data_IF_727701637242
#
_entry.id   IF_727701637242
#
_cell.length_a   1.000
_cell.length_b   1.000
_cell.length_c   1.000
_cell.angle_alpha   90.00
_cell.angle_beta   90.00
_cell.angle_gamma   90.00
#
_symmetry.space_group_name_H-M   'P 1'
#
loop_
_entity.id
_entity.type
_entity.pdbx_description
1 polymer ?
#
# COMPACT_ATOMS: atom_id res chain seq x y z
N UNK A 1 67.31 -25.90 -15.81
CA UNK A 1 66.39 -24.95 -14.82
C UNK A 1 65.72 -23.89 -15.22
N UNK A 2 64.12 -24.00 -14.88
CA UNK A 2 63.49 -23.49 -15.01
C UNK A 2 62.73 -21.70 -15.72
N UNK A 3 62.27 -22.08 -17.08
CA UNK A 3 61.61 -20.82 -17.69
C UNK A 3 60.49 -20.49 -17.04
N UNK A 4 60.76 -19.01 -16.52
CA UNK A 4 60.05 -18.34 -15.74
C UNK A 4 58.48 -18.20 -15.76
N UNK A 5 57.54 -18.12 -15.02
CA UNK A 5 56.28 -18.14 -14.60
C UNK A 5 55.52 -16.89 -15.34
N UNK A 6 54.97 -17.03 -16.52
CA UNK A 6 54.07 -15.74 -16.84
C UNK A 6 53.11 -15.83 -15.52
N UNK A 7 52.98 -14.31 -15.07
CA UNK A 7 51.79 -14.27 -14.35
C UNK A 7 50.71 -13.93 -15.16
N UNK A 8 49.94 -14.65 -15.03
CA UNK A 8 48.51 -14.17 -15.62
C UNK A 8 47.45 -13.18 -14.76
N UNK A 9 47.51 -12.21 -15.42
CA UNK A 9 46.51 -11.10 -14.70
C UNK A 9 45.09 -11.85 -14.20
N UNK A 10 45.43 -11.60 -12.65
CA UNK A 10 44.30 -11.75 -12.13
C UNK A 10 42.89 -11.34 -12.45
N UNK A 11 42.48 -11.61 -13.31
CA UNK A 11 41.06 -11.04 -13.40
C UNK A 11 39.87 -10.57 -12.57
N UNK A 12 40.47 -9.49 -11.99
CA UNK A 12 39.45 -8.86 -10.97
C UNK A 12 37.91 -8.50 -11.60
N UNK A 13 37.18 -9.47 -11.07
CA UNK A 13 35.69 -9.48 -11.35
C UNK A 13 35.09 -8.07 -10.69
N UNK A 14 34.85 -7.20 -11.66
CA UNK A 14 34.21 -5.80 -11.33
C UNK A 14 32.84 -6.59 -11.18
N UNK A 15 32.15 -6.50 -10.03
CA UNK A 15 30.47 -6.50 -9.60
C UNK A 15 30.53 -5.23 -10.05
N UNK A 16 30.09 -5.16 -11.61
CA UNK A 16 28.93 -4.21 -12.34
C UNK A 16 27.56 -4.06 -11.43
N UNK A 17 27.67 -2.67 -10.04
CA UNK A 17 26.17 -2.69 -9.65
C UNK A 17 25.53 -2.02 -11.15
N UNK A 18 24.60 -2.83 -12.03
CA UNK A 18 23.68 -1.60 -12.73
C UNK A 18 22.56 -1.24 -11.91
N UNK A 19 22.83 -0.03 -11.99
CA UNK A 19 21.91 1.17 -11.43
C UNK A 19 20.36 0.72 -12.67
N UNK A 20 19.24 0.24 -12.36
CA UNK A 20 18.36 -0.20 -13.53
C UNK A 20 17.49 1.28 -13.16
N UNK A 21 17.93 2.23 -14.33
CA UNK A 21 16.98 3.57 -14.24
C UNK A 21 15.59 3.12 -14.84
N UNK A 22 14.55 3.75 -14.02
CA UNK A 22 12.89 3.61 -14.86
C UNK A 22 13.09 4.54 -16.15
N UNK A 23 13.34 4.20 -17.35
CA UNK A 23 13.22 5.18 -18.52
C UNK A 23 11.89 5.48 -18.75
N UNK A 24 10.99 5.12 -18.55
CA UNK A 24 9.71 5.26 -19.14
C UNK A 24 8.83 5.45 -18.19
N UNK A 25 9.20 6.03 -16.84
CA UNK A 25 8.17 7.20 -16.08
C UNK A 25 8.35 8.30 -16.49
N UNK A 26 7.28 9.12 -16.14
CA UNK A 26 7.07 10.80 -16.33
C UNK A 26 7.49 10.77 -14.76
N UNK A 27 8.56 11.38 -14.83
CA UNK A 27 8.97 12.07 -13.50
C UNK A 27 8.61 13.85 -13.76
N UNK A 28 8.42 14.52 -14.93
CA UNK A 28 8.12 15.70 -14.96
C UNK A 28 6.73 16.01 -14.62
N UNK A 29 5.47 15.87 -14.80
CA UNK A 29 4.71 16.00 -14.45
C UNK A 29 3.27 14.59 -14.18
N UNK A 30 3.98 13.90 -12.86
CA UNK A 30 3.43 13.38 -11.83
C UNK A 30 2.36 13.80 -11.46
N UNK A 31 1.04 13.02 -11.11
CA UNK A 31 0.13 13.23 -9.96
C UNK A 31 0.13 13.02 -8.64
N UNK A 32 0.24 13.66 -8.29
CA UNK A 32 0.32 14.31 -6.82
C UNK A 32 -0.90 14.02 -6.02
N UNK A 33 -1.04 12.73 -4.82
CA UNK A 33 -2.32 12.70 -3.88
C UNK A 33 -1.65 13.26 -2.64
N UNK A 34 -2.31 13.99 -1.54
CA UNK A 34 -1.55 14.37 -0.69
C UNK A 34 -2.83 13.63 0.29
N UNK A 35 -2.49 13.36 1.47
CA UNK A 35 -3.22 13.09 2.66
C UNK A 35 -2.94 13.92 4.36
N UNK A 36 -3.73 13.57 5.37
CA UNK A 36 -3.83 14.13 6.75
C UNK A 36 -2.05 13.65 7.02
N UNK A 37 -1.89 14.89 8.06
CA UNK A 37 -0.38 14.91 8.19
C UNK A 37 -0.16 13.38 9.63
N UNK A 38 0.91 12.86 9.29
CA UNK A 38 0.94 12.03 10.29
C UNK A 38 -0.23 10.56 10.60
N UNK A 39 -0.87 10.72 9.59
CA UNK A 39 -1.31 9.40 9.01
C UNK A 39 -0.92 8.12 8.53
N UNK A 40 -0.08 8.71 7.61
CA UNK A 40 0.76 7.66 6.90
C UNK A 40 0.10 7.15 5.94
N UNK A 41 -0.81 8.16 4.91
CA UNK A 41 -1.52 8.05 3.81
C UNK A 41 -0.45 7.62 2.82
N UNK A 42 -0.66 6.97 2.05
CA UNK A 42 0.48 6.30 1.08
C UNK A 42 1.30 5.38 1.40
N UNK A 43 0.94 4.86 2.46
CA UNK A 43 1.65 3.72 3.14
C UNK A 43 1.67 2.14 2.75
N UNK A 44 0.41 1.65 1.58
CA UNK A 44 0.20 1.30 1.12
C UNK A 44 -0.81 1.37 -0.42
N UNK A 45 -0.60 0.96 -1.50
CA UNK A 45 -1.37 1.54 -2.43
C UNK A 45 -1.51 0.94 -3.55
N UNK A 46 -2.57 0.66 -4.56
CA UNK A 46 -3.74 -0.25 -5.63
C UNK A 46 -4.18 0.22 -6.47
N UNK A 47 -4.08 -0.24 -7.48
CA UNK A 47 -4.96 0.40 -8.49
C UNK A 47 -5.95 -0.65 -8.58
N UNK A 48 -7.15 0.41 -8.71
CA UNK A 48 -8.52 -0.57 -9.18
C UNK A 48 -9.36 0.21 -10.04
N UNK A 49 -10.45 -0.82 -10.69
CA UNK A 49 -11.03 0.13 -11.39
C UNK A 49 -12.54 -0.48 -11.19
N UNK A 50 -13.11 0.63 -10.79
CA UNK A 50 -14.61 0.62 -10.68
C UNK A 50 -16.14 -0.04 -11.22
N UNK A 51 -16.48 -0.49 -11.29
CA UNK A 51 -17.50 -1.59 -12.00
C UNK A 51 -18.43 -0.13 -13.18
N UNK A 52 -18.57 0.46 -12.09
CA UNK A 52 -20.03 2.08 -12.67
C UNK A 52 -19.56 2.14 -13.73
N UNK A 53 -18.05 2.87 -13.08
CA UNK A 53 -17.87 3.56 -13.96
C UNK A 53 -17.17 3.82 -15.47
N UNK A 54 -16.20 2.78 -14.79
CA UNK A 54 -14.85 2.15 -15.61
C UNK A 54 -13.83 2.76 -15.54
N UNK A 55 -13.57 3.76 -14.66
CA UNK A 55 -12.53 4.65 -14.13
C UNK A 55 -11.74 3.92 -13.38
N UNK A 56 -10.04 4.30 -13.30
CA UNK A 56 -9.51 3.66 -12.28
C UNK A 56 -9.49 4.87 -11.35
N UNK A 57 -9.17 3.84 -10.17
CA UNK A 57 -9.12 4.60 -8.75
C UNK A 57 -7.74 4.10 -8.13
N UNK A 58 -7.37 5.07 -7.61
CA UNK A 58 -5.81 4.56 -6.81
C UNK A 58 -6.23 4.44 -5.40
N UNK A 59 -6.24 3.19 -4.66
CA UNK A 59 -6.36 3.26 -3.38
C UNK A 59 -5.24 3.07 -2.81
N UNK A 60 -5.46 3.99 -1.23
CA UNK A 60 -4.46 4.50 -0.64
C UNK A 60 -4.63 4.36 0.95
N UNK A 61 -3.88 3.30 1.27
CA UNK A 61 -3.74 3.08 2.99
C UNK A 61 -2.99 4.20 4.14
N UNK A 62 -3.93 4.55 4.77
CA UNK A 62 -3.83 5.21 5.97
C UNK A 62 -3.48 5.22 7.22
N UNK A 63 -2.20 4.06 7.83
CA UNK A 63 -2.49 3.15 8.66
C UNK A 63 -2.62 4.33 10.18
N UNK A 64 -2.54 5.22 10.04
CA UNK A 64 -2.59 6.02 11.23
C UNK A 64 -3.81 7.37 11.48
N UNK A 65 -4.64 7.28 10.38
CA UNK A 65 -5.78 8.13 10.01
C UNK A 65 -6.51 8.17 11.33
N UNK A 66 -7.32 8.98 11.75
CA UNK A 66 -8.31 9.36 12.80
C UNK A 66 -9.54 8.58 12.35
N UNK A 67 -10.01 7.93 13.31
CA UNK A 67 -11.40 7.21 13.51
C UNK A 67 -12.18 8.33 12.47
N UNK A 68 -13.43 7.69 11.99
CA UNK A 68 -14.51 7.53 11.67
C UNK A 68 -15.50 8.63 12.15
N UNK A 69 -16.10 9.78 11.87
CA UNK A 69 -17.05 10.38 13.04
C UNK A 69 -18.23 8.90 13.66
N UNK A 70 -18.22 9.08 14.86
CA UNK A 70 -19.27 7.87 15.15
C UNK A 70 -18.35 6.50 15.88
N UNK A 71 -17.09 6.71 15.70
CA UNK A 71 -16.46 5.71 15.92
C UNK A 71 -15.71 5.82 17.33
N UNK A 72 -16.06 4.92 18.33
CA UNK A 72 -15.40 5.45 20.35
C UNK A 72 -13.96 5.54 20.28
N UNK A 73 -13.04 5.14 19.06
CA UNK A 73 -11.37 4.83 19.13
C UNK A 73 -11.04 6.20 18.48
N UNK A 74 -10.19 6.97 18.56
CA UNK A 74 -9.26 8.03 17.90
C UNK A 74 -8.35 7.90 16.73
N UNK A 75 -7.95 6.62 17.04
CA UNK A 75 -7.27 6.09 15.37
C UNK A 75 -7.54 4.94 15.33
N UNK A 76 -7.79 4.50 14.15
CA UNK A 76 -8.29 3.19 13.46
C UNK A 76 -7.33 2.74 12.32
N UNK A 77 -6.91 4.08 11.62
CA UNK A 77 -6.55 4.07 10.02
C UNK A 77 -7.70 4.14 9.24
N UNK A 78 -7.45 3.85 8.22
CA UNK A 78 -8.54 3.86 6.63
C UNK A 78 -7.88 4.24 5.75
N UNK A 79 -8.57 3.87 4.64
CA UNK A 79 -8.31 3.72 2.93
C UNK A 79 -9.43 4.57 2.00
N UNK A 80 -8.32 5.49 0.85
CA UNK A 80 -9.19 6.57 0.52
C UNK A 80 -9.41 6.02 -1.36
N UNK A 81 -10.06 5.89 -1.75
CA UNK A 81 -9.92 6.18 -2.77
C UNK A 81 -9.70 7.45 -3.46
N UNK A 82 -8.92 7.32 -4.01
CA UNK A 82 -8.42 8.82 -5.40
C UNK A 82 -8.68 8.83 -6.78
N UNK A 83 -9.60 9.38 -7.68
CA UNK A 83 -9.48 9.34 -8.67
C UNK A 83 -8.13 9.69 -9.37
N UNK A 84 -7.55 9.01 -10.84
CA UNK A 84 -6.64 9.59 -11.14
C UNK A 84 -6.42 10.89 -12.33
N UNK A 85 -6.44 12.00 -11.28
CA UNK A 85 -7.03 12.91 -11.98
C UNK A 85 -5.64 14.25 -11.19
N UNK A 86 -5.38 15.52 -11.65
CA UNK A 86 -4.26 16.32 -11.20
C UNK A 86 -4.93 16.90 -10.05
N UNK A 87 -5.98 16.87 -9.95
CA UNK A 87 -6.43 17.11 -8.40
C UNK A 87 -5.91 16.79 -7.47
N UNK A 88 -5.41 17.32 -6.68
CA UNK A 88 -4.44 16.32 -5.43
C UNK A 88 -5.55 16.10 -4.47
N UNK A 89 -6.11 16.50 -3.71
CA UNK A 89 -7.47 16.36 -2.31
C UNK A 89 -8.20 15.79 -3.04
N UNK A 90 -8.70 15.20 -4.23
CA UNK A 90 -10.06 14.47 -4.80
C UNK A 90 -9.84 13.14 -4.13
N UNK A 91 -9.53 12.58 -2.64
CA UNK A 91 -9.09 11.81 -2.15
C UNK A 91 -10.34 11.22 -1.25
N UNK A 92 -11.25 10.48 -1.59
CA UNK A 92 -12.40 9.88 -0.73
C UNK A 92 -11.75 8.72 0.29
N UNK A 93 -12.33 8.99 1.75
CA UNK A 93 -12.58 7.51 2.39
C UNK A 93 -13.32 6.96 2.65
N UNK A 94 -13.20 5.35 1.77
CA UNK A 94 -13.82 4.42 1.73
C UNK A 94 -14.43 4.20 3.49
N UNK A 95 -15.73 4.13 3.09
CA UNK A 95 -16.96 3.57 4.37
C UNK A 95 -16.60 1.93 4.87
N UNK A 96 -16.19 1.45 5.77
CA UNK A 96 -16.11 -0.22 5.75
C UNK A 96 -16.72 -0.30 6.71
N UNK A 97 -18.04 -1.06 6.34
CA UNK A 97 -18.68 -2.08 7.18
C UNK A 97 -18.25 -2.65 8.74
N UNK A 98 -17.66 -2.43 9.04
CA UNK A 98 -17.20 -3.01 10.52
C UNK A 98 -17.13 -2.30 12.08
N UNK A 99 -18.14 -2.61 12.73
CA UNK A 99 -18.90 -2.55 13.80
C UNK A 99 -17.70 -2.40 15.04
N UNK A 100 -16.91 -3.33 15.17
CA UNK A 100 -15.84 -3.46 15.60
C UNK A 100 -14.52 -3.12 15.14
N UNK A 101 -14.35 -1.22 14.80
CA UNK A 101 -12.58 -0.94 14.54
C UNK A 101 -13.08 -0.09 16.11
N UNK A 102 -11.51 -1.14 16.68
CA UNK A 102 -10.81 -0.48 17.58
C UNK A 102 -9.81 0.04 17.45
N UNK A 103 -8.87 0.76 18.99
CA UNK A 103 -7.78 1.57 18.62
C UNK A 103 -6.58 0.95 18.16
N UNK A 104 -6.28 2.09 17.33
CA UNK A 104 -4.80 1.40 16.75
C UNK A 104 -4.75 0.45 16.40
N UNK A 105 -5.73 0.18 15.26
CA UNK A 105 -5.94 -1.18 14.33
C UNK A 105 -5.01 -1.06 12.98
N UNK A 106 -4.23 0.13 12.59
CA UNK A 106 -3.42 0.18 11.56
C UNK A 106 -4.70 -0.17 10.26
N UNK A 107 -5.67 -0.01 10.07
CA UNK A 107 -6.73 -0.48 9.30
C UNK A 107 -5.93 0.01 8.07
N UNK A 108 -5.63 -0.80 7.36
CA UNK A 108 -5.00 0.25 5.71
C UNK A 108 -3.49 -0.18 5.60
N UNK A 109 -3.31 -0.88 6.40
CA UNK A 109 -1.80 -1.15 6.50
C UNK A 109 -1.20 -1.99 5.04
N UNK A 110 -2.16 -3.04 4.42
CA UNK A 110 -2.14 -3.14 3.28
C UNK A 110 -3.27 -3.25 2.62
N UNK A 111 -3.68 -2.79 1.09
CA UNK A 111 -4.64 -2.68 0.49
C UNK A 111 -3.86 -3.41 -0.77
N UNK A 112 -5.11 -4.55 -1.03
CA UNK A 112 -4.67 -4.84 -2.74
C UNK A 112 -6.34 -5.16 -3.56
N UNK A 113 -6.10 -4.72 -4.50
CA UNK A 113 -7.06 -5.41 -5.50
C UNK A 113 -6.79 -5.93 -6.61
N UNK A 114 -8.36 -7.00 -6.67
CA UNK A 114 -8.23 -8.20 -8.00
C UNK A 114 -8.17 -7.36 -9.72
N UNK A 115 -8.03 -6.47 -9.90
CA UNK A 115 -7.48 -6.22 -11.07
C UNK A 115 -7.84 -5.85 -12.67
N UNK A 116 -9.04 -6.64 -12.27
CA UNK A 116 -10.10 -6.59 -13.16
C UNK A 116 -11.45 -5.67 -13.34
N UNK A 117 -12.21 -5.35 -13.90
CA UNK A 117 -13.32 -4.49 -13.79
C UNK A 117 -14.56 -4.99 -12.79
N UNK A 118 -14.74 -4.71 -11.12
CA UNK A 118 -15.37 -5.42 -10.46
C UNK A 118 -14.87 -6.48 -9.39
N UNK A 119 -13.44 -6.52 -9.51
CA UNK A 119 -12.50 -7.00 -8.99
C UNK A 119 -13.15 -6.39 -7.11
N UNK A 120 -12.16 -7.13 -6.48
CA UNK A 120 -12.66 -7.14 -4.78
C UNK A 120 -11.56 -6.52 -4.61
N UNK A 121 -11.79 -5.49 -3.50
CA UNK A 121 -10.63 -4.72 -2.63
C UNK A 121 -10.17 -5.84 -1.08
N UNK A 122 -9.44 -6.16 -1.10
CA UNK A 122 -8.73 -6.31 0.28
C UNK A 122 -8.52 -5.28 1.19
N UNK A 123 -8.44 -5.23 2.13
CA UNK A 123 -8.17 -4.04 3.11
C UNK A 123 -7.87 -5.13 4.53
N UNK A 124 -6.33 -4.98 4.92
CA UNK A 124 -6.04 -5.52 6.16
C UNK A 124 -6.06 -4.42 7.61
N UNK A 125 -5.52 -4.97 8.49
CA UNK A 125 -5.64 -4.41 9.72
C UNK A 125 -4.49 -5.45 10.57
N UNK A 126 -3.89 -4.38 11.72
CA UNK A 126 -2.77 -4.68 12.50
C UNK A 126 -2.61 -4.68 13.63
N UNK A 127 -3.77 -4.82 14.65
CA UNK A 127 -3.89 -3.97 16.02
C UNK A 127 -2.77 -4.44 16.93
N UNK A 128 -2.22 -3.27 17.51
CA UNK A 128 -1.31 -2.97 18.23
C UNK A 128 -1.37 -3.86 19.31
N UNK A 129 -0.15 -4.75 19.85
CA UNK A 129 -0.47 -5.20 20.99
C UNK A 129 -0.91 -7.04 20.72
N UNK A 130 -1.46 -7.21 19.30
CA UNK A 130 -1.86 -8.54 18.78
C UNK A 130 -0.84 -9.24 18.70
N UNK A 131 -0.84 -10.88 19.33
CA UNK A 131 0.15 -11.74 18.73
C UNK A 131 -0.14 -12.38 17.46
N UNK A 132 0.54 -13.08 16.72
CA UNK A 132 0.15 -13.35 15.86
C UNK A 132 -0.97 -14.23 15.64
N UNK A 133 -0.61 -15.46 16.51
CA UNK A 133 -2.11 -15.97 16.84
C UNK A 133 -3.35 -15.49 16.67
N UNK A 134 -3.59 -14.08 17.38
CA UNK A 134 -4.54 -13.46 18.07
C UNK A 134 -5.11 -12.79 16.49
N UNK A 135 -4.12 -12.53 15.72
CA UNK A 135 -4.65 -12.15 14.26
C UNK A 135 -5.22 -13.43 13.07
N UNK A 136 -4.49 -14.00 13.64
CA UNK A 136 -5.07 -15.42 12.92
C UNK A 136 -6.21 -15.88 13.39
N UNK A 137 -6.57 -15.56 14.89
CA UNK A 137 -8.10 -16.07 15.48
C UNK A 137 -9.18 -14.91 14.65
N UNK A 138 -8.72 -13.76 14.21
CA UNK A 138 -9.37 -12.47 13.62
C UNK A 138 -9.75 -12.77 12.00
N UNK A 139 -8.66 -13.03 11.69
CA UNK A 139 -8.77 -13.75 9.88
C UNK A 139 -9.34 -15.28 9.80
N UNK A 140 -9.31 -15.80 10.91
CA UNK A 140 -10.02 -17.71 10.42
C UNK A 140 -11.49 -17.31 11.13
N UNK A 141 -12.42 -16.24 11.91
CA UNK A 141 -13.73 -15.59 11.71
C UNK A 141 -14.00 -15.07 9.85
N UNK A 142 -14.34 -15.94 9.44
CA UNK A 142 -14.85 -15.12 7.98
C UNK A 142 -16.16 -14.21 7.96
N UNK A 143 -15.58 -12.58 8.29
CA UNK A 143 -16.22 -11.44 8.27
C UNK A 143 -16.50 -11.28 6.66
N UNK A 144 -17.80 -11.52 6.02
CA UNK A 144 -18.30 -10.82 4.79
C UNK A 144 -18.05 -9.75 5.09
N UNK A 145 -17.08 -9.10 4.09
CA UNK A 145 -17.25 -7.66 3.47
C UNK A 145 -17.99 -7.85 1.67
N UNK A 146 -19.13 -7.22 2.06
CA UNK A 146 -19.48 -6.81 0.71
C UNK A 146 -19.14 -5.61 -0.36
#
# INVERSE_FOLDING_TARGET
PEPGQTRSPVRTNLLDVKVLSAFNLDTSFPLIKTGQNGSLFGLSVALHQDVNSKDYLLLVGAPREKAEPGVVARKTGGVYSCPVTAEESECLRMKLVDPDLVEDMWLGVSVASQGYPGGRVLVSLRPQGWRISEILAFLHFPRRMV
#
